data_IF_104518169409
#
_entry.id   IF_104518169409
#
_cell.length_a   1.000
_cell.length_b   1.000
_cell.length_c   1.000
_cell.angle_alpha   90.00
_cell.angle_beta   90.00
_cell.angle_gamma   90.00
#
_symmetry.space_group_name_H-M   'P 1'
#
loop_
_entity.id
_entity.type
_entity.pdbx_description
1 polymer ?
#
# COMPACT_ATOMS: atom_id res chain seq x y z
N UNK A 1 -6.68 22.20 7.64
CA UNK A 1 -6.15 20.94 6.79
C UNK A 1 -6.29 19.70 7.36
N UNK A 2 -7.43 18.66 6.36
CA UNK A 2 -7.24 17.37 6.65
C UNK A 2 -6.87 16.01 6.11
N UNK A 3 -6.54 15.09 6.74
CA UNK A 3 -5.77 14.34 6.24
C UNK A 3 -6.67 13.13 6.02
N UNK A 4 -6.60 12.28 4.67
CA UNK A 4 -7.10 10.75 4.37
C UNK A 4 -6.41 9.67 3.82
N UNK A 5 -6.18 8.64 4.70
CA UNK A 5 -5.67 7.68 3.53
C UNK A 5 -6.76 7.11 3.22
N UNK A 6 -6.84 6.44 1.62
CA UNK A 6 -7.61 5.52 0.81
C UNK A 6 -7.18 4.00 0.45
N UNK A 7 -7.39 3.37 0.94
CA UNK A 7 -7.37 2.25 0.64
C UNK A 7 -7.09 1.39 -0.61
N UNK A 8 -7.14 0.26 -1.40
CA UNK A 8 -6.69 -0.33 -2.56
C UNK A 8 -7.98 0.26 -4.18
N UNK A 9 -7.36 1.08 -4.41
CA UNK A 9 -8.29 2.03 -5.40
C UNK A 9 -8.10 0.65 -7.07
N UNK A 10 -6.85 0.15 -6.94
CA UNK A 10 -7.20 -1.24 -8.55
C UNK A 10 -7.88 -0.67 -9.35
N UNK A 11 -7.17 0.93 -9.87
CA UNK A 11 -8.32 0.89 -11.15
C UNK A 11 -9.35 1.31 -10.86
N UNK A 12 -10.36 1.25 -9.95
CA UNK A 12 -11.79 1.85 -10.00
C UNK A 12 -11.87 3.20 -9.96
N UNK A 13 -11.75 4.29 -10.88
CA UNK A 13 -11.71 5.92 -10.60
C UNK A 13 -13.06 6.10 -10.43
N UNK A 14 -14.45 5.06 -11.07
CA UNK A 14 -15.79 5.99 -10.64
C UNK A 14 -16.10 6.36 -9.54
N UNK A 15 -15.53 5.16 -8.71
CA UNK A 15 -15.71 4.71 -7.09
C UNK A 15 -14.91 5.74 -6.01
N UNK A 16 -13.61 6.45 -6.89
CA UNK A 16 -12.50 7.03 -6.11
C UNK A 16 -13.00 8.52 -6.50
N UNK A 17 -13.51 8.90 -7.39
CA UNK A 17 -14.41 10.25 -8.02
C UNK A 17 -15.60 10.16 -7.19
N UNK A 18 -16.46 9.31 -6.84
CA UNK A 18 -17.82 9.24 -5.78
C UNK A 18 -17.26 10.02 -4.48
N UNK A 19 -15.88 8.71 -4.02
CA UNK A 19 -16.14 8.90 -2.58
C UNK A 19 -14.84 10.17 -2.55
N UNK A 20 -13.87 10.77 -3.50
CA UNK A 20 -13.59 12.37 -3.45
C UNK A 20 -14.98 13.39 -2.87
N UNK A 21 -16.36 12.98 -3.87
CA UNK A 21 -17.51 13.99 -3.48
C UNK A 21 -17.56 13.40 -2.46
N UNK A 22 -17.74 12.65 -1.67
CA UNK A 22 -18.69 11.90 -0.34
C UNK A 22 -17.92 12.95 0.59
N UNK A 23 -16.02 13.14 0.52
CA UNK A 23 -15.74 13.31 1.58
C UNK A 23 -15.38 14.73 1.87
N UNK A 24 -15.89 15.28 0.40
CA UNK A 24 -15.66 17.12 0.11
C UNK A 24 -14.53 17.28 -0.11
N UNK A 25 -14.07 16.46 -0.87
CA UNK A 25 -12.17 17.02 -0.96
C UNK A 25 -11.80 18.12 -1.65
N UNK A 26 -11.22 19.12 -1.01
CA UNK A 26 -10.50 20.32 -1.44
C UNK A 26 -8.85 20.16 -2.06
N UNK A 27 -8.34 20.09 -2.60
CA UNK A 27 -7.22 20.16 -3.44
C UNK A 27 -6.05 21.26 -2.53
N UNK A 28 -7.09 22.48 -2.01
CA UNK A 28 -5.86 23.44 -1.33
C UNK A 28 -5.81 23.35 -0.35
N UNK A 29 -6.90 22.42 0.95
CA UNK A 29 -6.76 22.10 1.76
C UNK A 29 -7.18 21.17 2.74
N UNK A 30 -6.93 19.70 1.77
CA UNK A 30 -6.62 18.24 2.47
C UNK A 30 -5.67 17.63 1.57
N UNK A 31 -5.38 16.61 2.71
CA UNK A 31 -4.11 15.79 2.02
C UNK A 31 -4.55 14.31 1.64
N UNK A 32 -4.27 13.41 0.67
CA UNK A 32 -5.21 12.41 0.30
C UNK A 32 -3.49 11.30 0.42
N UNK A 33 -3.55 10.15 0.88
CA UNK A 33 -2.45 8.92 1.03
C UNK A 33 -2.94 7.84 0.67
N UNK A 34 -2.93 7.23 -0.77
CA UNK A 34 -3.14 6.06 -0.98
C UNK A 34 -2.57 5.29 -0.30
N UNK A 35 -2.72 3.78 0.56
CA UNK A 35 -2.15 2.78 1.05
C UNK A 35 -1.50 1.57 0.00
N UNK A 36 -1.55 2.34 -1.30
CA UNK A 36 -1.19 1.52 -2.23
C UNK A 36 -1.75 0.73 -3.26
N UNK A 37 -1.49 -0.06 -4.01
CA UNK A 37 -2.56 -0.68 -5.33
C UNK A 37 -3.61 0.20 -5.97
N UNK A 38 -2.88 1.22 -6.77
CA UNK A 38 -3.18 2.26 -7.11
C UNK A 38 -4.30 1.50 -8.88
N UNK A 39 -3.40 0.77 -8.98
CA UNK A 39 -3.45 0.07 -10.44
C UNK A 39 -4.14 -1.46 -10.72
N UNK A 40 -4.20 -1.94 -11.87
CA UNK A 40 -4.56 -3.50 -11.90
C UNK A 40 -6.23 -3.60 -12.03
N UNK A 41 -6.20 -4.60 -12.38
CA UNK A 41 -7.79 -5.54 -11.65
C UNK A 41 -8.78 -4.33 -12.58
N UNK A 42 -9.22 -3.12 -12.10
CA UNK A 42 -9.97 -2.58 -12.47
C UNK A 42 -9.73 -1.91 -14.17
N UNK A 43 -10.82 -1.44 -14.61
CA UNK A 43 -10.37 -1.15 -16.00
C UNK A 43 -9.80 0.86 -16.13
N UNK A 44 -9.98 1.50 -15.18
CA UNK A 44 -9.93 2.82 -15.29
C UNK A 44 -8.33 3.02 -14.50
N UNK A 45 -7.30 2.15 -14.40
CA UNK A 45 -5.84 1.99 -14.28
C UNK A 45 -5.31 3.69 -13.90
N UNK A 46 -5.14 3.61 -15.87
CA UNK A 46 -4.65 5.28 -16.03
C UNK A 46 -5.09 6.45 -15.72
N UNK A 47 -6.81 6.36 -15.50
CA UNK A 47 -7.54 7.71 -15.16
C UNK A 47 -7.04 7.74 -13.30
N UNK A 48 -6.68 6.90 -12.70
CA UNK A 48 -5.95 6.38 -11.54
C UNK A 48 -4.98 7.30 -11.33
N UNK A 49 -3.91 7.06 -12.31
CA UNK A 49 -2.48 7.70 -12.44
C UNK A 49 -2.76 9.29 -12.70
N UNK A 50 -3.36 9.45 -13.39
CA UNK A 50 -3.30 10.81 -14.07
C UNK A 50 -4.30 12.02 -12.97
N UNK A 51 -5.09 11.24 -12.02
CA UNK A 51 -5.40 12.37 -11.38
C UNK A 51 -4.47 12.15 -9.86
N UNK A 52 -3.43 11.28 -9.64
CA UNK A 52 -1.96 11.52 -8.65
C UNK A 52 -1.25 12.00 -9.24
N UNK A 53 -0.95 12.06 -10.44
CA UNK A 53 0.15 13.17 -11.13
C UNK A 53 0.08 14.42 -11.32
N UNK A 54 -1.21 14.61 -11.68
CA UNK A 54 -2.02 16.08 -11.58
C UNK A 54 -1.87 16.80 -10.11
N UNK A 55 -1.96 16.12 -9.56
CA UNK A 55 -2.23 16.83 -7.90
C UNK A 55 -0.72 16.43 -6.73
N UNK A 56 0.05 16.38 -7.16
CA UNK A 56 1.42 16.13 -6.46
C UNK A 56 1.26 16.87 -5.08
N UNK A 57 0.48 18.55 -5.20
CA UNK A 57 0.85 19.16 -3.78
C UNK A 57 -0.13 18.49 -2.76
N UNK A 58 -1.04 17.83 -3.17
CA UNK A 58 -2.40 17.15 -2.48
C UNK A 58 -2.20 15.90 -2.49
N UNK A 59 -2.06 15.06 -3.07
CA UNK A 59 -1.72 14.04 -4.01
C UNK A 59 -0.69 13.15 -3.39
N UNK A 60 0.03 12.19 -2.38
CA UNK A 60 0.50 10.91 -2.00
C UNK A 60 0.26 9.62 -2.29
N UNK A 61 1.19 8.70 -1.90
CA UNK A 61 0.56 7.38 -1.57
C UNK A 61 1.88 6.31 -1.37
N UNK A 62 1.82 5.23 -0.81
CA UNK A 62 3.07 4.22 -0.44
C UNK A 62 2.92 3.10 -1.93
N UNK A 63 3.79 2.42 -2.31
CA UNK A 63 3.83 1.91 -2.79
C UNK A 63 3.04 0.26 -2.34
N UNK A 64 2.37 -0.28 -3.49
CA UNK A 64 1.68 -1.60 -3.04
C UNK A 64 2.41 -2.50 -4.23
N UNK A 65 2.18 -4.28 -4.26
CA UNK A 65 2.71 -4.75 -5.26
C UNK A 65 2.20 -4.51 -6.96
N UNK A 66 1.12 -4.34 -6.87
CA UNK A 66 0.56 -4.32 -8.64
C UNK A 66 1.39 -2.50 -8.39
N UNK A 67 1.70 -1.83 -7.95
CA UNK A 67 2.29 -0.38 -8.41
C UNK A 67 3.91 -0.64 -8.49
N UNK A 68 4.55 -1.59 -7.93
CA UNK A 68 5.81 -1.89 -8.07
C UNK A 68 5.63 -3.70 -9.59
N UNK A 69 4.90 -3.85 -9.96
CA UNK A 69 4.77 -4.96 -10.97
C UNK A 69 4.28 -3.94 -11.88
N UNK A 70 3.37 -2.75 -11.94
CA UNK A 70 3.22 -1.71 -13.58
C UNK A 70 4.75 -1.47 -13.54
N UNK A 71 5.74 -1.00 -12.41
CA UNK A 71 7.08 -0.52 -12.55
C UNK A 71 8.06 -1.18 -13.02
N UNK A 72 7.91 -2.33 -12.85
CA UNK A 72 8.29 -3.93 -13.54
C UNK A 72 8.18 -3.57 -15.04
N UNK A 73 6.99 -3.65 -15.49
CA UNK A 73 6.94 -3.45 -16.62
C UNK A 73 7.59 -2.87 -17.38
N UNK A 74 7.32 -1.03 -17.39
CA UNK A 74 7.96 -0.08 -17.50
C UNK A 74 9.34 -0.41 -17.89
N UNK A 75 10.19 -1.19 -17.00
CA UNK A 75 11.78 -1.20 -17.26
C UNK A 75 11.92 -2.50 -17.60
N UNK A 76 11.28 -3.36 -18.29
CA UNK A 76 11.47 -4.64 -18.83
C UNK A 76 10.85 -4.46 -19.86
N UNK A 77 10.30 -3.00 -20.51
CA UNK A 77 9.38 -3.61 -21.71
C UNK A 77 8.51 -4.32 -21.43
N UNK A 78 8.04 -4.94 -20.39
CA UNK A 78 7.08 -5.99 -21.06
C UNK A 78 5.48 -5.14 -21.15
N UNK A 79 4.28 -6.33 -20.89
CA UNK A 79 3.56 -6.19 -21.45
C UNK A 79 2.48 -6.77 -20.58
N UNK A 80 1.30 -6.32 -20.34
CA UNK A 80 0.13 -6.89 -19.50
C UNK A 80 -1.28 -6.10 -19.99
N UNK A 81 -2.17 -6.94 -20.68
CA UNK A 81 -3.75 -6.73 -21.07
C UNK A 81 -4.32 -5.34 -19.95
N UNK A 82 -4.55 -5.80 -18.81
CA UNK A 82 -5.04 -4.50 -17.82
C UNK A 82 -3.95 -3.40 -17.85
N UNK A 83 -2.67 -3.31 -17.96
CA UNK A 83 -2.16 -2.20 -17.89
C UNK A 83 -2.06 -1.60 -19.45
N UNK A 84 -2.04 -2.01 -20.70
CA UNK A 84 -1.24 -1.89 -21.75
C UNK A 84 -1.63 -0.39 -21.69
N UNK A 85 -2.94 0.00 -21.91
CA UNK A 85 -3.16 1.63 -21.22
C UNK A 85 -2.53 2.46 -20.82
N UNK A 86 -1.78 2.42 -19.84
CA UNK A 86 -0.33 3.10 -19.35
C UNK A 86 0.42 3.26 -19.48
N UNK A 87 0.86 1.84 -20.43
CA UNK A 87 2.24 1.52 -21.08
C UNK A 87 2.20 2.19 -22.41
N UNK A 88 1.13 2.87 -23.03
CA UNK A 88 1.58 3.46 -23.90
C UNK A 88 0.76 4.63 -23.74
N UNK A 89 0.60 5.12 -22.92
CA UNK A 89 0.22 6.32 -22.33
C UNK A 89 1.21 7.67 -22.57
N UNK A 90 1.19 8.78 -23.09
CA UNK A 90 1.99 9.63 -23.44
C UNK A 90 2.86 10.42 -21.95
N UNK A 91 2.18 9.88 -21.28
CA UNK A 91 2.26 10.26 -19.63
C UNK A 91 2.64 9.89 -18.82
N UNK A 92 3.29 8.26 -19.42
CA UNK A 92 4.23 7.44 -19.02
C UNK A 92 5.64 7.72 -18.33
N UNK A 93 6.12 8.51 -18.46
CA UNK A 93 7.75 8.91 -18.01
C UNK A 93 7.02 9.94 -16.92
N UNK A 94 6.21 10.44 -16.85
CA UNK A 94 5.53 11.43 -15.76
C UNK A 94 4.99 10.52 -14.58
N UNK A 95 4.67 9.61 -14.83
CA UNK A 95 3.59 8.63 -14.31
C UNK A 95 4.51 7.53 -13.24
N UNK A 96 6.11 7.13 -14.14
CA UNK A 96 6.57 6.51 -13.54
C UNK A 96 7.75 7.11 -12.77
N UNK A 97 7.83 8.68 -12.74
CA UNK A 97 8.83 9.79 -12.50
C UNK A 97 7.92 9.69 -10.69
N UNK A 98 6.67 9.55 -10.72
CA UNK A 98 5.73 10.13 -9.36
C UNK A 98 5.82 8.73 -8.81
N UNK A 99 5.91 7.86 -9.18
CA UNK A 99 5.86 6.17 -8.72
C UNK A 99 7.09 5.82 -8.61
N UNK A 100 8.37 6.61 -8.75
CA UNK A 100 9.26 6.31 -8.10
C UNK A 100 9.25 7.31 -6.77
N UNK A 101 8.87 8.14 -6.70
CA UNK A 101 8.83 9.06 -5.58
C UNK A 101 7.65 8.65 -4.25
N UNK A 102 7.46 7.88 -4.57
CA UNK A 102 6.78 6.56 -3.56
C UNK A 102 7.17 5.82 -2.40
N UNK A 103 7.39 5.77 -1.32
CA UNK A 103 8.08 4.89 -0.48
C UNK A 103 7.10 4.22 -0.34
N UNK A 104 7.60 2.84 0.88
CA UNK A 104 6.86 1.66 0.95
C UNK A 104 6.12 1.99 2.40
N UNK A 105 6.47 2.83 3.12
CA UNK A 105 5.49 3.56 4.02
C UNK A 105 6.13 4.77 4.66
N UNK A 106 4.81 5.52 4.82
CA UNK A 106 4.57 6.91 5.31
C UNK A 106 4.14 7.18 7.04
N UNK A 107 4.64 8.28 7.52
CA UNK A 107 3.95 8.46 8.96
C UNK A 107 3.21 10.01 8.37
N UNK A 108 2.62 10.36 9.39
CA UNK A 108 1.55 11.33 9.96
C UNK A 108 1.72 11.59 11.15
N UNK A 109 1.97 12.90 11.58
CA UNK A 109 1.87 12.87 13.19
C UNK A 109 1.21 14.42 12.70
N UNK A 110 -0.35 14.04 13.97
CA UNK A 110 -1.39 14.98 14.16
C UNK A 110 -1.19 15.86 15.07
N UNK A 111 -0.23 17.45 15.57
CA UNK A 111 0.08 17.62 16.87
C UNK A 111 -1.02 18.21 17.34
N UNK A 112 -2.53 18.17 17.14
CA UNK A 112 -3.43 18.69 18.18
C UNK A 112 -4.23 17.39 18.77
N UNK A 113 -4.02 15.94 18.50
CA UNK A 113 -4.50 15.21 18.81
C UNK A 113 -2.84 14.13 19.67
N UNK A 114 -1.74 14.64 19.31
CA UNK A 114 -0.26 13.91 19.56
C UNK A 114 -0.78 12.39 19.16
N UNK A 115 -0.63 11.66 17.85
CA UNK A 115 -1.59 10.80 17.46
C UNK A 115 -0.43 10.83 16.06
N UNK A 116 -0.03 9.48 15.81
CA UNK A 116 0.94 9.31 14.91
C UNK A 116 0.64 7.87 14.44
N UNK A 117 -0.09 8.08 12.78
CA UNK A 117 -0.03 7.00 11.91
C UNK A 117 0.67 6.48 10.71
N UNK A 118 0.91 5.56 10.72
CA UNK A 118 2.18 4.69 10.00
C UNK A 118 1.15 4.36 9.14
N UNK A 119 1.69 4.87 7.53
CA UNK A 119 0.55 3.72 6.25
C UNK A 119 1.66 3.33 6.21
N UNK A 120 1.19 1.96 5.14
CA UNK A 120 1.76 1.14 4.23
C UNK A 120 0.85 0.24 3.60
N UNK A 121 1.48 -0.49 2.77
CA UNK A 121 0.74 -1.45 1.77
C UNK A 121 -0.31 -2.85 2.48
N UNK A 122 0.79 -3.60 2.85
CA UNK A 122 0.82 -4.78 3.61
C UNK A 122 1.03 -4.61 5.34
N UNK A 123 1.90 -4.77 5.87
CA UNK A 123 2.35 -4.52 7.29
C UNK A 123 4.21 -4.66 7.34
N UNK A 124 4.38 -4.65 8.28
CA UNK A 124 5.84 -4.38 9.08
C UNK A 124 5.89 -5.78 9.92
N UNK A 125 6.79 -6.19 10.11
CA UNK A 125 7.18 -7.68 11.02
C UNK A 125 7.14 -7.55 12.15
N UNK A 126 6.70 -8.12 13.41
CA UNK A 126 7.10 -7.85 14.49
C UNK A 126 8.33 -7.77 15.18
N UNK A 127 9.84 -7.55 13.94
CA UNK A 127 10.86 -7.62 14.45
C UNK A 127 11.37 -6.19 14.13
N UNK A 128 10.57 -5.95 13.53
CA UNK A 128 10.93 -4.03 13.29
C UNK A 128 10.26 -3.00 14.52
N UNK A 129 10.85 -2.23 14.72
CA UNK A 129 10.56 -1.12 15.48
C UNK A 129 9.90 -0.21 14.04
N UNK A 130 8.81 0.98 14.12
CA UNK A 130 8.83 1.87 13.51
C UNK A 130 10.00 3.09 12.98
N UNK A 131 11.16 2.87 13.52
CA UNK A 131 12.02 3.62 12.77
C UNK A 131 13.15 2.76 11.92
N UNK A 132 13.14 1.80 12.24
CA UNK A 132 13.75 0.48 11.54
C UNK A 132 13.01 -0.10 10.04
N UNK A 133 11.57 0.46 10.20
CA UNK A 133 10.83 0.26 8.75
C UNK A 133 10.75 1.06 7.92
N UNK A 134 10.75 2.43 8.59
CA UNK A 134 11.03 3.58 7.80
C UNK A 134 12.71 3.70 7.19
N UNK A 135 13.58 3.21 8.04
CA UNK A 135 14.66 3.19 7.24
C UNK A 135 14.80 2.04 6.05
N UNK A 136 13.86 0.98 6.35
CA UNK A 136 14.19 0.44 5.15
C UNK A 136 13.04 0.37 4.07
N UNK A 137 12.10 1.27 4.61
CA UNK A 137 11.29 1.96 3.25
C UNK A 137 12.30 2.81 2.41
N UNK A 138 12.92 3.76 3.15
CA UNK A 138 13.97 4.91 2.76
C UNK A 138 15.18 3.97 1.53
N UNK A 139 15.63 3.19 2.35
CA UNK A 139 16.51 2.14 1.68
C UNK A 139 16.20 1.56 0.21
N UNK A 140 15.01 1.27 0.37
CA UNK A 140 14.22 0.77 -1.20
C UNK A 140 13.78 1.58 -2.07
N UNK A 141 13.33 3.61 -1.80
CA UNK A 141 13.17 4.17 -2.20
C UNK A 141 14.60 4.58 -3.07
N UNK A 142 15.25 4.61 -2.21
CA UNK A 142 16.85 5.26 -3.19
C UNK A 142 17.40 4.34 -3.71
N UNK A 143 17.25 2.68 -3.63
CA UNK A 143 17.54 1.82 -4.70
C UNK A 143 16.63 2.13 -5.83
N UNK A 144 15.25 2.52 -5.97
CA UNK A 144 14.75 2.68 -7.08
C UNK A 144 15.24 3.60 -7.66
N UNK A 145 15.31 4.87 -6.98
CA UNK A 145 15.69 6.19 -7.75
C UNK A 145 17.12 5.77 -8.40
N UNK A 146 17.66 5.02 -8.00
CA UNK A 146 19.59 4.50 -8.49
C UNK A 146 19.49 3.66 -9.38
N UNK A 147 19.02 2.50 -9.40
CA UNK A 147 19.17 1.60 -10.01
C UNK A 147 17.82 0.43 -10.30
N UNK A 148 16.41 1.53 -10.81
CA UNK A 148 15.29 0.67 -10.99
C UNK A 148 15.04 -0.55 -11.25
N UNK A 149 15.77 -0.91 -12.53
CA UNK A 149 15.66 -1.74 -13.64
C UNK A 149 16.00 -3.48 -12.13
N UNK A 150 17.33 -3.22 -12.01
CA UNK A 150 18.00 -4.11 -11.01
C UNK A 150 16.95 -4.66 -9.54
N UNK A 151 16.40 -3.81 -8.58
CA UNK A 151 15.73 -3.73 -8.05
C UNK A 151 14.60 -4.40 -8.54
N UNK A 152 13.49 -3.84 -9.31
CA UNK A 152 12.53 -4.90 -10.01
C UNK A 152 12.58 -6.20 -10.90
N UNK A 153 13.51 -5.72 -11.30
CA UNK A 153 13.71 -7.44 -11.71
C UNK A 153 14.31 -8.27 -10.64
N UNK A 154 14.49 -8.00 -9.50
CA UNK A 154 15.28 -8.87 -8.71
C UNK A 154 14.21 -8.90 -7.05
N UNK A 155 13.21 -8.48 -7.33
CA UNK A 155 12.12 -8.12 -6.18
C UNK A 155 11.41 -9.59 -5.80
N UNK A 156 11.41 -10.28 -7.34
CA UNK A 156 10.71 -11.00 -7.20
C UNK A 156 10.99 -13.08 -6.50
N UNK A 157 10.20 -13.50 -5.68
CA UNK A 157 10.46 -14.81 -5.07
C UNK A 157 9.88 -14.79 -3.52
N UNK A 158 9.89 -15.84 -3.09
CA UNK A 158 9.11 -16.07 -1.42
C UNK A 158 10.49 -16.21 -0.28
N UNK A 159 11.68 -16.25 -0.74
CA UNK A 159 12.81 -16.65 -0.35
C UNK A 159 13.58 -15.22 -0.43
N UNK A 160 14.33 -14.73 0.70
CA UNK A 160 14.52 -15.39 2.13
C UNK A 160 12.95 -14.84 3.08
N UNK A 161 12.65 -15.46 4.07
CA UNK A 161 11.10 -15.61 4.24
C UNK A 161 11.16 -14.97 5.89
N UNK A 162 12.41 -14.83 6.68
CA UNK A 162 12.74 -14.61 8.31
C UNK A 162 14.02 -13.56 7.96
N UNK A 163 13.34 -12.66 8.80
CA UNK A 163 14.82 -11.19 9.06
C UNK A 163 15.54 -11.53 9.37
N UNK A 164 16.85 -11.07 8.82
CA UNK A 164 17.96 -11.25 9.70
C UNK A 164 19.02 -10.00 8.97
N UNK A 165 19.36 -9.69 10.14
CA UNK A 165 20.02 -8.01 10.17
C UNK A 165 21.40 -8.22 8.74
N UNK A 166 21.24 -9.69 8.56
CA UNK A 166 23.23 -9.96 7.72
C UNK A 166 22.55 -9.87 6.48
N UNK A 167 21.27 -10.07 6.10
CA UNK A 167 20.94 -10.17 4.86
C UNK A 167 21.67 -9.05 3.87
N UNK A 168 21.55 -9.22 2.77
CA UNK A 168 22.81 -8.10 1.84
C UNK A 168 21.79 -8.33 0.71
N UNK A 169 21.97 -7.20 -0.32
CA UNK A 169 21.68 -7.10 -1.46
C UNK A 169 20.53 -7.43 -1.67
N UNK A 170 20.20 -8.44 -3.21
CA UNK A 170 18.77 -8.39 -3.41
C UNK A 170 17.86 -9.48 -2.52
N UNK A 171 18.25 -10.35 -1.63
CA UNK A 171 17.36 -11.31 -0.45
C UNK A 171 17.51 -10.03 0.39
N UNK A 172 18.25 -8.94 0.84
CA UNK A 172 17.54 -8.11 1.74
C UNK A 172 16.08 -7.34 1.63
N UNK A 173 16.46 -6.80 -0.06
CA UNK A 173 15.70 -5.64 -0.83
C UNK A 173 14.27 -6.86 -0.99
N UNK A 174 14.30 -7.71 -1.52
CA UNK A 174 13.24 -8.73 -1.69
C UNK A 174 12.24 -8.85 -0.59
N UNK A 175 12.56 -9.23 0.55
CA UNK A 175 12.37 -9.60 1.80
C UNK A 175 11.48 -8.25 2.58
N UNK A 176 12.38 -6.94 2.64
CA UNK A 176 11.54 -5.63 2.81
C UNK A 176 10.37 -5.46 2.19
N UNK A 177 11.05 -5.59 0.34
CA UNK A 177 9.28 -5.35 -0.31
C UNK A 177 8.12 -6.01 -0.13
N UNK A 178 8.44 -7.77 0.34
CA UNK A 178 8.14 -8.34 0.57
C UNK A 178 6.70 -8.14 1.96
N UNK A 179 7.47 -7.96 2.77
CA UNK A 179 7.32 -7.19 4.01
C UNK A 179 5.78 -5.95 3.80
N UNK A 180 6.19 -5.39 3.18
CA UNK A 180 5.27 -4.22 2.91
C UNK A 180 4.32 -4.33 2.16
N UNK A 181 4.84 -5.22 0.94
CA UNK A 181 3.47 -5.06 0.06
C UNK A 181 3.06 -6.75 -0.25
N UNK A 182 3.39 -7.88 0.44
CA UNK A 182 2.62 -9.25 0.91
C UNK A 182 2.71 -9.40 1.67
N UNK A 183 2.79 -9.53 2.98
CA UNK A 183 2.63 -9.93 4.13
C UNK A 183 0.86 -10.18 4.48
N UNK A 184 0.52 -11.32 5.04
CA UNK A 184 -0.62 -11.49 5.37
C UNK A 184 -0.54 -12.21 6.70
N UNK A 185 0.29 -13.14 6.65
CA UNK A 185 0.63 -14.17 7.53
C UNK A 185 2.16 -14.52 8.33
N UNK A 186 2.00 -15.00 8.91
CA UNK A 186 3.49 -15.20 9.80
C UNK A 186 3.10 -16.46 9.93
N UNK A 187 4.27 -17.91 10.08
CA UNK A 187 4.45 -18.39 10.65
C UNK A 187 4.81 -18.53 12.64
N UNK A 188 4.76 -19.54 12.89
CA UNK A 188 5.04 -19.49 14.84
C UNK A 188 6.95 -18.48 14.98
N UNK A 189 7.56 -19.07 14.39
CA UNK A 189 8.78 -18.75 13.87
C UNK A 189 9.25 -17.16 13.92
N UNK A 190 8.11 -16.59 13.08
CA UNK A 190 8.01 -14.94 12.60
C UNK A 190 8.52 -15.02 10.98
N UNK A 191 8.51 -16.53 10.31
CA UNK A 191 9.18 -15.98 8.77
C UNK A 191 7.42 -15.95 8.43
N UNK A 192 7.70 -15.38 7.40
CA UNK A 192 6.95 -14.73 6.17
C UNK A 192 5.88 -15.73 5.36
N UNK A 193 4.77 -16.12 5.14
CA UNK A 193 3.90 -17.18 4.57
C UNK A 193 3.20 -15.93 3.53
N UNK A 194 3.42 -16.68 2.60
CA UNK A 194 2.49 -15.40 1.40
C UNK A 194 1.57 -16.45 -0.07
N UNK A 195 1.55 -17.43 0.42
CA UNK A 195 0.64 -18.38 -0.14
C UNK A 195 -0.91 -18.46 0.23
N UNK A 196 -1.00 -18.38 1.69
CA UNK A 196 -2.31 -18.34 2.40
C UNK A 196 -2.91 -16.96 2.32
N UNK A 197 -4.17 -16.63 0.73
CA UNK A 197 -5.15 -15.46 0.96
C UNK A 197 -6.28 -15.52 1.77
N UNK A 198 -6.43 -16.59 2.06
CA UNK A 198 -7.86 -16.61 3.04
C UNK A 198 -7.91 -16.48 4.43
N UNK A 199 -8.68 -16.02 4.70
CA UNK A 199 -8.78 -15.82 6.49
C UNK A 199 -8.58 -17.42 7.06
N UNK A 200 -9.38 -18.60 6.23
CA UNK A 200 -9.06 -19.64 6.66
C UNK A 200 -7.84 -20.18 6.57
N UNK A 201 -6.86 -19.76 7.80
CA UNK A 201 -5.72 -20.40 7.33
C UNK A 201 -5.50 -21.32 8.67
N UNK A 202 -4.73 -21.81 8.54
CA UNK A 202 -4.56 -23.15 9.80
C UNK A 202 -4.08 -22.91 10.87
N UNK A 203 -4.23 -23.14 11.97
CA UNK A 203 -3.68 -22.89 13.39
C UNK A 203 -2.40 -22.53 13.27
N UNK A 204 -1.44 -22.65 12.70
CA UNK A 204 -0.15 -22.80 12.59
C UNK A 204 0.50 -21.20 11.80
N UNK A 205 -0.80 -20.36 11.41
CA UNK A 205 -0.68 -18.88 10.92
C UNK A 205 -1.10 -18.39 11.98
N UNK A 206 -0.49 -17.07 11.85
CA UNK A 206 -0.68 -16.01 12.95
C UNK A 206 -0.57 -14.98 12.08
N UNK A 207 -2.10 -13.91 11.96
CA UNK A 207 -2.19 -12.30 11.20
C UNK A 207 -0.51 -11.89 11.73
N UNK A 208 -0.38 -11.19 10.70
CA UNK A 208 0.96 -10.36 10.98
C UNK A 208 1.10 -9.38 12.17
N UNK A 209 -0.43 -8.29 11.97
CA UNK A 209 -0.48 -7.45 12.94
C UNK A 209 -0.99 -8.10 14.60
N UNK A 210 -1.26 -9.31 14.76
CA UNK A 210 -1.78 -10.09 16.50
C UNK A 210 -0.60 -9.99 16.71
N UNK A 211 0.78 -9.76 16.43
CA UNK A 211 2.12 -9.82 16.97
C UNK A 211 2.55 -8.60 16.71
N UNK A 212 2.77 -7.68 15.75
CA UNK A 212 3.04 -6.07 15.24
C UNK A 212 2.88 -5.49 16.36
N UNK A 213 1.74 -5.66 16.87
CA UNK A 213 0.65 -4.71 17.94
C UNK A 213 1.64 -4.52 19.00
N UNK A 214 2.02 -5.28 19.83
CA UNK A 214 2.84 -5.26 21.04
C UNK A 214 4.03 -4.73 21.08
N UNK A 215 4.61 -4.20 20.20
CA UNK A 215 5.36 -2.97 19.64
C UNK A 215 4.71 -1.40 19.93
N UNK A 216 3.93 -1.74 19.47
CA UNK A 216 3.09 -0.36 19.50
C UNK A 216 2.89 0.69 20.64
N UNK A 217 3.30 1.99 20.48
CA UNK A 217 2.42 3.17 21.78
C UNK A 217 1.31 3.33 21.57
N UNK A 218 0.70 3.77 23.01
CA UNK A 218 -0.46 3.93 23.01
C UNK A 218 -1.34 5.08 21.57
N UNK A 219 -0.56 6.19 21.36
CA UNK A 219 -0.96 7.37 20.63
C UNK A 219 -0.63 6.48 18.86
N UNK A 220 0.06 5.27 18.42
CA UNK A 220 0.73 4.93 17.54
C UNK A 220 -0.18 3.91 16.40
N UNK A 221 -0.89 4.75 15.55
CA UNK A 221 -1.98 3.67 14.52
C UNK A 221 -1.29 3.08 13.16
N UNK A 222 -1.33 2.04 13.02
CA UNK A 222 -1.10 1.37 11.43
C UNK A 222 -2.39 1.77 10.33
N UNK A 223 -2.35 1.98 9.19
CA UNK A 223 -2.96 1.96 8.63
C UNK A 223 -2.61 0.98 6.92
N UNK A 224 -3.28 0.25 6.94
CA UNK A 224 -3.16 -0.91 5.80
C UNK A 224 -4.59 -0.96 4.36
N UNK A 225 -3.78 -1.30 3.68
CA UNK A 225 -4.51 -2.39 2.05
C UNK A 225 -4.02 -3.61 1.92
N UNK A 226 -3.99 -3.99 0.95
CA UNK A 226 -3.52 -5.20 0.45
C UNK A 226 -4.81 -6.64 0.99
N UNK A 227 -5.00 -6.47 1.89
CA UNK A 227 -5.59 -7.68 2.37
C UNK A 227 -7.41 -7.63 2.08
N UNK A 228 -7.84 -7.87 0.78
CA UNK A 228 -9.57 -7.46 0.87
C UNK A 228 -10.29 -8.55 1.52
N UNK A 229 -9.30 -9.60 1.51
CA UNK A 229 -10.45 -10.84 2.45
C UNK A 229 -10.94 -10.35 3.91
N UNK A 230 -10.16 -9.41 4.58
CA UNK A 230 -10.01 -8.96 6.08
C UNK A 230 -12.11 -8.18 6.02
N UNK A 231 -12.10 -7.35 4.47
CA UNK A 231 -13.16 -6.46 4.68
C UNK A 231 -12.66 -5.35 5.32
N UNK A 232 -11.38 -4.96 5.76
CA UNK A 232 -11.07 -4.00 6.59
C UNK A 232 -11.38 -4.16 8.23
N UNK A 233 -11.34 -5.11 8.22
CA UNK A 233 -11.73 -5.71 9.90
C UNK A 233 -10.70 -6.42 10.56
N UNK A 234 -9.91 -5.74 11.46
CA UNK A 234 -8.89 -6.85 11.91
C UNK A 234 -9.37 -6.65 13.78
N UNK A 235 -10.59 -6.28 13.93
CA UNK A 235 -10.29 -6.73 15.60
C UNK A 235 -9.92 -5.28 16.82
N UNK A 236 -9.14 -4.55 16.18
CA UNK A 236 -8.14 -4.12 16.30
C UNK A 236 -8.09 -2.71 16.54
N UNK A 237 -8.29 -1.36 17.54
CA UNK A 237 -8.42 -0.58 17.69
C UNK A 237 -7.46 0.44 16.53
N UNK A 238 -6.17 0.39 16.60
CA UNK A 238 -5.17 0.81 15.93
C UNK A 238 -4.31 0.49 15.10
N UNK A 239 -5.11 -0.69 14.47
CA UNK A 239 -4.22 -1.10 13.35
C UNK A 239 -5.88 -1.47 12.40
N UNK A 240 -5.72 -0.71 11.38
CA UNK A 240 -7.07 -0.27 10.43
C UNK A 240 -6.72 -0.71 9.15
N UNK A 241 -7.63 -1.62 8.49
CA UNK A 241 -7.64 -2.44 7.14
C UNK A 241 -8.28 -1.50 6.37
N UNK A 242 -7.99 -0.74 5.26
CA UNK A 242 -8.55 -0.14 4.36
C UNK A 242 -8.88 -0.74 2.89
N UNK A 243 -8.35 -1.84 2.76
CA UNK A 243 -8.91 -2.64 1.16
C UNK A 243 -10.50 -3.69 1.90
N UNK A 244 -11.40 -2.96 1.30
CA UNK A 244 -12.35 -3.25 1.61
C UNK A 244 -12.84 -3.87 0.20
N UNK A 245 -12.11 -4.46 -0.59
CA UNK A 245 -12.83 -5.37 -1.87
C UNK A 245 -13.06 -4.51 -2.64
N UNK A 246 -12.78 -3.28 -3.25
CA UNK A 246 -13.84 -2.26 -4.44
C UNK A 246 -13.47 -3.18 -5.86
N UNK A 247 -12.52 -3.44 -5.81
CA UNK A 247 -12.31 -4.32 -7.11
C UNK A 247 -12.53 -5.78 -7.62
N UNK A 248 -13.42 -6.09 -6.25
CA UNK A 248 -14.35 -7.35 -5.97
C UNK A 248 -15.71 -7.14 -5.65
N UNK A 249 -16.48 -5.94 -6.36
CA UNK A 249 -17.51 -5.96 -5.66
C UNK A 249 -17.69 -5.16 -4.58
N UNK A 250 -16.46 -5.18 -3.45
CA UNK A 250 -17.09 -4.30 -2.59
C UNK A 250 -17.18 -2.73 -2.81
N UNK A 251 -16.08 -2.23 -1.68
CA UNK A 251 -16.46 -1.05 -1.53
C UNK A 251 -14.73 -0.78 -1.26
N UNK A 252 -14.78 0.90 -1.59
CA UNK A 252 -13.57 2.28 -1.70
C UNK A 252 -13.87 2.48 -0.44
N UNK A 253 -12.46 3.01 0.14
CA UNK A 253 -12.63 3.19 1.66
C UNK A 253 -11.73 4.17 1.85
N UNK A 254 -12.17 5.10 2.75
CA UNK A 254 -10.88 6.05 3.07
C UNK A 254 -11.13 6.41 4.63
N UNK A 255 -10.27 6.85 5.56
CA UNK A 255 -10.28 7.36 6.88
C UNK A 255 -10.12 8.92 6.61
N UNK A 256 -10.81 9.19 7.66
CA UNK A 256 -10.53 10.55 7.74
C UNK A 256 -9.29 10.89 9.60
N UNK A 257 -7.71 10.95 9.63
CA UNK A 257 -7.44 10.82 10.26
C UNK A 257 -7.61 12.01 11.76
N UNK A 258 -8.10 13.03 11.07
CA UNK A 258 -8.43 14.07 12.32
C UNK A 258 -9.84 13.43 13.62
N UNK A 259 -10.04 12.81 12.71
CA UNK A 259 -11.83 12.03 13.86
C UNK A 259 -11.74 10.85 13.66
N UNK A 260 -10.61 9.66 12.75
CA UNK A 260 -10.83 7.85 12.53
C UNK A 260 -12.14 8.23 11.81
N UNK A 261 -12.96 8.88 11.38
CA UNK A 261 -14.31 8.54 10.55
C UNK A 261 -14.09 7.92 9.18
N UNK A 262 -14.96 6.64 8.97
CA UNK A 262 -14.92 6.11 8.04
C UNK A 262 -15.81 6.37 6.91
N UNK A 263 -15.31 6.36 5.59
CA UNK A 263 -16.13 7.25 4.58
C UNK A 263 -16.27 6.01 3.17
N UNK A 264 -17.20 5.17 2.85
CA UNK A 264 -17.09 3.97 1.77
C UNK A 264 -18.16 4.36 0.76
N UNK A 265 -17.76 4.22 -0.71
CA UNK A 265 -18.53 4.22 -1.92
C UNK A 265 -18.20 2.65 -2.01
N UNK A 266 -19.78 1.65 -2.50
CA UNK A 266 -19.67 0.82 -3.04
C UNK A 266 -19.51 0.26 -4.80
N UNK A 267 -18.36 -0.58 -4.59
CA UNK A 267 -18.25 -0.91 -6.04
C UNK A 267 -19.58 -1.73 -6.46
N UNK A 268 -20.93 -1.18 -7.45
CA UNK A 268 -21.79 -2.00 -8.31
C UNK A 268 -21.60 -2.08 -9.75
N UNK A 269 -20.28 -1.93 -10.02
CA UNK A 269 -20.02 -2.01 -11.96
C UNK A 269 -19.65 -3.74 -12.01
N UNK A 270 -20.40 -4.14 -12.92
CA UNK A 270 -19.91 -5.36 -12.76
C UNK A 270 -18.56 -6.04 -13.69
N UNK A 271 -17.84 -6.54 -12.65
CA UNK A 271 -16.11 -6.76 -13.47
C UNK A 271 -16.53 -7.94 -14.30
#
# INVERSE_FOLDING_TARGET
MSHFVIGDVQGCFNQLDELLTRINFSHDNDQIIFAGDLVNRGKDSLRVLDFCVSNPGSVSAVLGNHDLYLMHLIESKGNDDCLQEILESPQLNAIYSWLKSCPLMRSIYLKDRKETFYIMHAGIPPQWTFDEAKKYSDEILKELNKNPKNILSNMWGDLPNLWNNNLQGHERSRLIINYFTRMRFLNKDGSLELKTKNLKASDSLIKWFDLSIKNMKSDEYILFGHWAALRGTTDLSRIIGLDTGCVWGGELTAIKLENKKLYSVKNNENI
#
